data_IF_736602529040
#
_entry.id   IF_736602529040
#
_cell.length_a   1.000
_cell.length_b   1.000
_cell.length_c   1.000
_cell.angle_alpha   90.00
_cell.angle_beta   90.00
_cell.angle_gamma   90.00
#
_symmetry.space_group_name_H-M   'P 1'
#
loop_
_entity.id
_entity.type
_entity.pdbx_description
1 polymer ?
#
# COMPACT_ATOMS: atom_id res chain seq x y z
N UNK A 1 -9.17 -13.13 -24.27
CA UNK A 1 -9.60 -14.87 -23.63
C UNK A 1 -9.66 -13.60 -22.06
N UNK A 2 -10.72 -13.55 -21.82
CA UNK A 2 -10.90 -12.72 -20.60
C UNK A 2 -10.27 -14.09 -19.48
N UNK A 3 -8.94 -13.29 -18.56
CA UNK A 3 -8.74 -14.18 -17.78
C UNK A 3 -10.38 -14.02 -16.46
N UNK A 4 -10.63 -15.06 -16.22
CA UNK A 4 -11.47 -15.12 -14.93
C UNK A 4 -10.71 -15.22 -14.03
N UNK A 5 -10.72 -13.67 -12.95
CA UNK A 5 -10.16 -13.22 -12.27
C UNK A 5 -10.41 -14.23 -10.38
N UNK A 6 -9.79 -14.68 -10.62
CA UNK A 6 -10.51 -15.80 -9.22
C UNK A 6 -10.76 -15.07 -8.12
N UNK A 7 -11.66 -15.32 -7.43
CA UNK A 7 -12.35 -14.49 -5.95
C UNK A 7 -12.01 -15.46 -4.78
N UNK A 8 -10.91 -14.67 -4.36
CA UNK A 8 -10.50 -14.95 -3.00
C UNK A 8 -10.89 -13.67 -1.92
N UNK A 9 -11.43 -14.72 -1.03
CA UNK A 9 -11.73 -13.94 0.18
C UNK A 9 -11.14 -14.57 1.58
N UNK A 10 -10.78 -13.68 2.45
CA UNK A 10 -9.56 -13.64 3.46
C UNK A 10 -10.20 -13.81 4.87
N UNK A 11 -9.74 -14.48 5.89
CA UNK A 11 -10.23 -14.50 6.81
C UNK A 11 -9.53 -14.51 7.98
N UNK A 12 -9.56 -13.06 9.04
CA UNK A 12 -8.56 -13.38 9.86
C UNK A 12 -8.75 -13.52 11.26
N UNK A 13 -8.40 -14.71 12.51
CA UNK A 13 -8.82 -15.42 13.03
C UNK A 13 -8.37 -14.57 14.04
N UNK A 14 -8.86 -13.56 15.25
CA UNK A 14 -8.64 -12.97 16.17
C UNK A 14 -9.38 -13.08 17.36
N UNK A 15 -10.53 -13.60 17.31
CA UNK A 15 -11.43 -14.05 18.60
C UNK A 15 -10.73 -14.51 19.67
N UNK A 16 -9.55 -15.28 19.67
CA UNK A 16 -9.47 -16.62 20.94
C UNK A 16 -9.05 -15.32 22.16
N UNK A 17 -9.23 -16.07 23.11
CA UNK A 17 -8.99 -15.13 24.51
C UNK A 17 -7.78 -16.04 24.87
N UNK A 18 -6.53 -15.17 25.21
CA UNK A 18 -5.20 -15.22 25.73
C UNK A 18 -4.82 -15.42 26.69
N UNK A 19 -4.94 -16.96 27.09
CA UNK A 19 -4.86 -17.85 28.51
C UNK A 19 -3.39 -17.80 28.54
N UNK A 20 -2.77 -17.67 27.88
CA UNK A 20 -1.04 -18.25 28.24
C UNK A 20 -0.60 -17.01 27.98
N UNK A 21 -1.03 -15.47 27.91
CA UNK A 21 -0.42 -14.52 28.26
C UNK A 21 -0.80 -13.94 29.15
N UNK A 22 -0.80 -14.09 30.35
CA UNK A 22 -1.49 -13.31 31.87
C UNK A 22 -2.39 -12.16 31.50
N UNK A 23 -3.49 -12.40 30.98
CA UNK A 23 -4.60 -11.40 30.68
C UNK A 23 -4.38 -10.14 29.62
N UNK A 24 -2.79 -10.36 29.23
CA UNK A 24 -2.75 -9.54 28.03
C UNK A 24 -3.08 -9.86 26.85
N UNK A 25 -3.82 -8.55 25.90
CA UNK A 25 -4.73 -9.06 24.69
C UNK A 25 -3.51 -8.90 24.01
N UNK A 26 -3.13 -10.05 23.17
CA UNK A 26 -1.66 -9.91 21.85
C UNK A 26 -2.21 -8.84 20.75
N UNK A 27 -3.89 -9.37 20.71
CA UNK A 27 -4.02 -8.35 19.26
C UNK A 27 -3.84 -7.16 19.51
N UNK A 28 -4.38 -6.20 20.23
CA UNK A 28 -4.07 -4.88 21.04
C UNK A 28 -2.40 -5.04 21.06
N UNK A 29 -1.68 -5.56 21.65
CA UNK A 29 -0.61 -5.11 21.81
C UNK A 29 0.27 -4.45 20.75
N UNK A 30 0.98 -2.93 20.96
CA UNK A 30 1.37 -2.44 19.70
C UNK A 30 3.34 -3.00 19.46
N UNK A 31 3.68 -3.00 18.27
CA UNK A 31 4.77 -2.65 18.02
C UNK A 31 4.89 -1.70 17.35
N UNK A 32 5.97 -0.57 17.70
CA UNK A 32 6.22 0.49 17.22
C UNK A 32 4.98 1.73 16.81
N UNK A 33 4.36 1.22 17.72
CA UNK A 33 3.12 2.01 17.60
C UNK A 33 1.95 1.58 16.92
N UNK A 34 2.37 0.56 16.13
CA UNK A 34 1.10 0.05 15.28
C UNK A 34 0.62 -1.41 15.92
N UNK A 35 -0.67 -1.86 16.09
CA UNK A 35 -1.11 -2.73 16.76
C UNK A 35 -0.93 -3.72 15.63
N UNK A 36 -0.73 -4.95 16.70
CA UNK A 36 -0.32 -6.37 16.40
C UNK A 36 -1.33 -7.06 15.15
N UNK A 37 -2.94 -6.41 15.08
CA UNK A 37 -3.99 -7.28 14.39
C UNK A 37 -3.90 -5.88 13.08
N UNK A 38 -3.35 -5.03 13.63
CA UNK A 38 -3.67 -3.76 12.15
C UNK A 38 -2.43 -4.19 11.10
N UNK A 39 -1.23 -4.65 11.91
CA UNK A 39 -0.15 -5.15 10.84
C UNK A 39 -1.10 -6.61 10.25
N UNK A 40 -1.51 -7.62 10.74
CA UNK A 40 -2.12 -8.54 10.13
C UNK A 40 -3.46 -8.03 9.16
N UNK A 41 -3.76 -7.01 9.50
CA UNK A 41 -4.55 -6.69 8.22
C UNK A 41 -3.85 -6.04 6.66
N UNK A 42 -2.93 -5.27 7.50
CA UNK A 42 -2.39 -4.45 6.25
C UNK A 42 -1.56 -5.69 5.51
N UNK A 43 -0.91 -6.48 6.13
CA UNK A 43 -0.44 -7.84 4.86
C UNK A 43 -1.42 -8.27 4.12
N UNK A 44 -2.50 -8.78 4.64
CA UNK A 44 -3.45 -9.05 3.73
C UNK A 44 -3.52 -8.35 2.84
N UNK A 45 -4.28 -6.85 3.05
CA UNK A 45 -4.69 -5.95 2.34
C UNK A 45 -3.73 -5.40 1.18
N UNK A 46 -2.76 -5.72 1.54
CA UNK A 46 -1.61 -5.55 0.24
C UNK A 46 -1.37 -7.15 -0.44
N UNK A 47 -2.32 -7.60 -0.79
CA UNK A 47 -2.68 -8.92 -1.69
C UNK A 47 -3.24 -8.62 -2.55
N UNK A 48 -3.18 -8.57 -4.03
CA UNK A 48 -4.33 -8.31 -5.16
C UNK A 48 -5.55 -9.15 -5.04
N UNK A 49 -4.95 -10.31 -4.99
CA UNK A 49 -5.60 -10.92 -5.24
C UNK A 49 -6.92 -11.46 -4.09
N UNK A 50 -6.41 -10.73 -3.14
CA UNK A 50 -7.99 -10.80 -1.95
C UNK A 50 -9.28 -9.69 -2.02
N UNK A 51 -9.97 -9.88 -2.37
CA UNK A 51 -11.46 -8.84 -2.93
C UNK A 51 -11.90 -8.89 -1.45
N UNK A 52 -12.22 -9.72 -0.21
CA UNK A 52 -13.34 -9.71 1.00
C UNK A 52 -12.17 -9.86 1.82
N UNK A 53 -12.41 -9.07 2.77
CA UNK A 53 -11.71 -9.26 4.26
C UNK A 53 -12.85 -9.51 5.52
N UNK A 54 -12.56 -10.53 6.20
CA UNK A 54 -13.19 -10.59 7.37
C UNK A 54 -12.40 -11.04 8.24
N UNK A 55 -12.54 -9.85 9.72
CA UNK A 55 -12.11 -9.59 11.02
C UNK A 55 -12.95 -10.89 11.82
N UNK A 56 -12.52 -11.72 12.46
CA UNK A 56 -13.18 -12.25 13.42
C UNK A 56 -12.90 -12.09 14.70
N UNK A 57 -13.30 -10.98 15.48
CA UNK A 57 -12.64 -10.86 16.85
C UNK A 57 -13.86 -10.71 17.52
N UNK A 58 -13.74 -10.69 19.27
CA UNK A 58 -14.55 -10.51 20.19
C UNK A 58 -15.68 -9.07 20.57
N UNK A 59 -16.95 -9.07 20.27
CA UNK A 59 -17.50 -7.99 19.72
C UNK A 59 -16.86 -6.91 21.04
N UNK A 60 -16.53 -6.71 22.28
CA UNK A 60 -15.91 -5.75 22.56
C UNK A 60 -15.17 -5.06 21.77
N UNK A 61 -14.22 -5.43 20.97
CA UNK A 61 -13.15 -5.15 20.42
C UNK A 61 -13.71 -4.35 18.99
N UNK A 62 -14.95 -4.69 18.53
CA UNK A 62 -15.22 -3.93 17.42
C UNK A 62 -15.13 -2.36 17.55
N UNK A 63 -15.04 -1.31 18.20
CA UNK A 63 -15.55 -0.53 18.15
C UNK A 63 -14.21 0.26 18.51
N UNK A 64 -13.14 -0.45 19.02
CA UNK A 64 -11.30 -0.37 18.52
C UNK A 64 -10.63 -0.36 16.73
N UNK A 65 -11.53 -1.53 16.84
CA UNK A 65 -11.23 -1.82 15.45
C UNK A 65 -11.39 -1.38 14.31
N UNK A 66 -13.07 -0.19 14.02
CA UNK A 66 -13.27 0.46 13.66
C UNK A 66 -12.77 2.03 13.44
N UNK A 67 -12.27 2.58 15.28
CA UNK A 67 -11.24 3.23 15.12
C UNK A 67 -10.39 3.25 14.59
N UNK A 68 -9.65 2.12 14.48
CA UNK A 68 -8.29 1.79 13.55
C UNK A 68 -8.68 1.78 12.45
N UNK A 69 -9.88 1.52 11.73
CA UNK A 69 -9.44 1.47 10.16
C UNK A 69 -9.69 2.67 9.53
N UNK A 70 -9.84 3.55 10.57
CA UNK A 70 -9.82 5.48 10.16
C UNK A 70 -8.28 5.49 10.32
N UNK A 71 -7.65 5.47 11.77
CA UNK A 71 -6.48 5.81 11.98
C UNK A 71 -5.13 5.33 11.26
N UNK A 72 -5.37 3.87 11.02
CA UNK A 72 -4.74 3.31 9.74
C UNK A 72 -4.98 2.83 8.38
N UNK A 73 -6.15 4.08 8.09
CA UNK A 73 -6.39 3.95 6.24
C UNK A 73 -6.66 2.38 6.34
N UNK A 74 -6.87 1.71 6.81
CA UNK A 74 -6.88 0.16 6.52
C UNK A 74 -8.37 -0.12 5.26
N UNK A 75 -8.29 -1.32 4.78
CA UNK A 75 -9.13 -1.69 3.16
C UNK A 75 -10.79 -1.54 4.65
N UNK A 76 -11.67 -1.54 3.72
CA UNK A 76 -12.94 -1.93 3.81
C UNK A 76 -12.64 -3.41 4.58
N UNK A 77 -13.38 -4.39 5.39
CA UNK A 77 -13.58 -5.52 5.92
C UNK A 77 -14.81 -5.51 6.89
N UNK A 78 -15.31 -7.10 7.53
CA UNK A 78 -16.68 -6.97 7.95
C UNK A 78 -15.54 -7.74 8.66
N UNK A 79 -16.52 -7.32 10.05
CA UNK A 79 -16.23 -7.64 11.38
C UNK A 79 -17.77 -8.92 12.15
N UNK A 80 -17.04 -10.20 12.75
CA UNK A 80 -18.06 -11.11 13.27
C UNK A 80 -17.47 -11.45 14.19
N UNK A 81 -18.25 -11.83 15.07
CA UNK A 81 -17.89 -12.31 16.78
C UNK A 81 -17.34 -14.33 16.06
N UNK A 82 -16.97 -14.70 16.90
CA UNK A 82 -16.02 -15.80 17.14
C UNK A 82 -17.01 -17.26 17.55
N UNK A 83 -16.96 -18.53 17.42
CA UNK A 83 -17.62 -19.31 18.24
C UNK A 83 -16.26 -19.76 19.66
N UNK A 84 -16.62 -20.70 20.62
CA UNK A 84 -15.78 -21.35 21.67
C UNK A 84 -14.46 -21.69 20.97
N UNK A 85 -14.28 -22.65 19.79
CA UNK A 85 -13.36 -22.75 19.33
C UNK A 85 -12.56 -22.18 18.23
N UNK A 86 -11.11 -22.43 17.58
CA UNK A 86 -10.29 -21.47 16.81
C UNK A 86 -11.06 -21.97 15.33
N UNK A 87 -11.78 -23.51 14.98
CA UNK A 87 -12.29 -23.83 14.02
C UNK A 87 -13.49 -23.18 13.46
N UNK A 88 -14.49 -22.79 14.95
CA UNK A 88 -15.82 -22.50 14.96
C UNK A 88 -15.63 -20.62 14.64
N UNK A 89 -14.61 -20.15 14.97
CA UNK A 89 -14.09 -18.89 14.11
C UNK A 89 -14.11 -18.50 13.16
N UNK A 90 -13.06 -19.74 12.62
CA UNK A 90 -12.82 -19.61 11.31
C UNK A 90 -13.94 -19.72 10.51
N UNK A 91 -14.98 -20.78 10.72
CA UNK A 91 -16.50 -21.14 10.29
C UNK A 91 -17.45 -19.67 10.26
N UNK A 92 -17.59 -18.69 11.25
CA UNK A 92 -18.06 -17.78 11.84
C UNK A 92 -17.79 -16.27 10.55
N UNK A 93 -16.36 -16.10 10.17
CA UNK A 93 -15.63 -15.29 9.30
C UNK A 93 -16.05 -16.37 7.82
N UNK A 94 -15.99 -16.94 7.81
CA UNK A 94 -16.36 -17.87 6.23
C UNK A 94 -17.68 -17.58 6.06
N UNK A 95 -18.50 -18.04 6.91
CA UNK A 95 -20.13 -17.49 6.63
C UNK A 95 -20.05 -15.77 6.79
N UNK A 96 -19.40 -15.10 6.51
CA UNK A 96 -19.41 -13.22 6.00
C UNK A 96 -18.86 -13.03 5.05
N UNK A 97 -17.93 -14.20 4.55
CA UNK A 97 -17.80 -14.11 2.68
C UNK A 97 -18.71 -14.24 1.95
N UNK A 98 -19.42 -13.70 1.09
CA UNK A 98 -20.04 -14.15 -0.72
C UNK A 98 -20.02 -14.84 -0.68
N UNK A 99 -21.21 -15.62 -1.46
CA UNK A 99 -20.95 -17.55 -1.98
C UNK A 99 -20.02 -16.99 -3.41
N UNK A 100 -19.76 -16.04 -4.10
CA UNK A 100 -18.74 -16.08 -5.28
C UNK A 100 -16.97 -16.08 -4.76
N UNK A 101 -16.77 -16.47 -3.61
CA UNK A 101 -15.62 -16.73 -2.81
C UNK A 101 -15.12 -17.89 -3.60
N UNK A 102 -14.12 -18.37 -4.32
CA UNK A 102 -13.81 -19.44 -4.80
C UNK A 102 -12.73 -20.45 -3.86
N UNK A 103 -11.62 -19.31 -3.08
CA UNK A 103 -10.62 -19.79 -2.10
C UNK A 103 -10.25 -18.88 -1.21
N UNK A 104 -10.58 -19.46 0.29
CA UNK A 104 -10.35 -18.87 1.19
C UNK A 104 -8.80 -19.23 1.77
N UNK A 105 -8.61 -17.68 2.15
CA UNK A 105 -7.26 -17.36 2.73
C UNK A 105 -7.31 -17.57 4.22
N UNK A 106 -6.98 -17.92 5.20
CA UNK A 106 -7.14 -18.15 6.70
C UNK A 106 -5.97 -17.93 7.43
N UNK A 107 -5.91 -16.46 7.89
CA UNK A 107 -4.74 -15.98 8.63
C UNK A 107 -4.79 -15.89 10.32
N UNK A 108 -3.93 -16.32 10.76
CA UNK A 108 -3.88 -15.40 12.71
C UNK A 108 -3.91 -14.49 12.63
N UNK A 109 -4.52 -13.61 13.40
CA UNK A 109 -4.76 -12.26 13.58
C UNK A 109 -3.43 -11.90 14.59
N UNK A 110 -2.55 -12.94 14.89
CA UNK A 110 -1.45 -12.92 16.08
C UNK A 110 -0.18 -13.35 15.29
N UNK A 111 -0.13 -12.91 13.84
CA UNK A 111 0.80 -13.02 12.91
C UNK A 111 1.51 -11.74 12.08
N UNK A 112 1.90 -10.72 12.72
CA UNK A 112 1.85 -9.51 12.26
C UNK A 112 2.65 -9.33 11.38
N UNK A 113 4.05 -10.19 10.90
CA UNK A 113 4.97 -10.29 9.86
C UNK A 113 4.76 -11.08 8.89
N UNK A 114 3.47 -11.38 8.10
CA UNK A 114 3.34 -11.83 6.79
C UNK A 114 3.68 -11.58 5.87
N UNK A 115 4.17 -11.86 4.54
CA UNK A 115 4.25 -11.47 3.46
C UNK A 115 3.67 -11.27 2.55
N UNK A 116 3.24 -10.04 1.90
CA UNK A 116 2.08 -10.18 0.77
C UNK A 116 2.69 -11.22 -0.18
N UNK A 117 3.89 -11.58 -0.74
CA UNK A 117 4.18 -12.50 -1.64
C UNK A 117 4.45 -13.87 -1.22
N UNK A 118 4.64 -14.01 0.02
CA UNK A 118 4.06 -15.50 0.61
C UNK A 118 2.71 -15.52 0.38
N UNK A 119 2.12 -15.01 0.67
CA UNK A 119 0.14 -14.82 0.59
C UNK A 119 0.26 -15.18 -0.49
N UNK A 120 0.47 -14.73 -1.65
CA UNK A 120 0.02 -14.91 -3.15
C UNK A 120 0.71 -15.87 -3.68
N UNK A 121 1.94 -16.72 -3.20
CA UNK A 121 2.71 -18.01 -3.46
C UNK A 121 1.37 -18.70 -2.75
N UNK A 122 0.88 -18.46 -1.65
CA UNK A 122 -0.28 -20.14 -1.43
C UNK A 122 -1.03 -19.70 -1.86
N UNK A 123 -2.14 -18.90 -2.29
CA UNK A 123 -2.96 -18.57 -3.11
C UNK A 123 -2.60 -19.63 -4.09
N UNK A 124 -1.75 -18.64 -5.31
CA UNK A 124 -1.13 -19.53 -6.86
C UNK A 124 -0.88 -21.28 -6.27
N UNK A 125 -0.43 -21.98 -5.14
CA UNK A 125 -0.47 -23.03 -4.94
C UNK A 125 -1.80 -23.71 -4.27
N UNK A 126 -2.89 -23.14 -3.83
CA UNK A 126 -4.35 -23.35 -3.55
C UNK A 126 -4.81 -23.56 -4.74
N UNK A 127 -4.78 -22.58 -5.63
CA UNK A 127 -5.45 -22.90 -7.31
C UNK A 127 -4.85 -24.00 -8.06
N UNK A 128 -3.42 -24.57 -7.80
CA UNK A 128 -3.42 -25.34 -8.34
C UNK A 128 -3.58 -26.65 -7.97
N UNK A 129 -3.37 -26.74 -6.72
CA UNK A 129 -3.74 -27.87 -5.84
C UNK A 129 -4.96 -28.30 -5.14
N UNK A 130 -5.89 -27.27 -4.93
CA UNK A 130 -6.90 -27.31 -3.99
C UNK A 130 -6.52 -26.56 -2.76
N UNK A 131 -5.62 -26.87 -1.63
CA UNK A 131 -5.29 -26.48 -1.05
C UNK A 131 -3.60 -26.57 -0.48
N UNK A 132 -3.02 -25.25 0.29
CA UNK A 132 -2.02 -24.79 0.20
C UNK A 132 -1.69 -24.25 1.75
N UNK A 133 -0.48 -24.28 2.55
CA UNK A 133 -0.08 -23.31 3.91
C UNK A 133 0.99 -22.81 3.67
N UNK A 134 1.63 -22.04 3.93
CA UNK A 134 2.43 -21.63 4.37
C UNK A 134 3.47 -21.97 5.38
N UNK A 135 4.74 -23.00 5.55
CA UNK A 135 5.22 -23.52 6.72
C UNK A 135 7.39 -23.23 5.99
N UNK A 136 8.29 -23.60 7.68
CA UNK A 136 9.06 -23.40 7.30
C UNK A 136 9.87 -24.56 7.94
N UNK A 137 11.17 -25.26 7.21
CA UNK A 137 11.72 -25.89 7.84
C UNK A 137 11.71 -25.89 9.37
N UNK A 138 12.40 -27.39 10.40
CA UNK A 138 12.21 -27.40 11.16
C UNK A 138 14.00 -27.40 11.35
N UNK A 139 14.53 -26.61 12.28
CA UNK A 139 16.19 -26.31 12.35
C UNK A 139 16.57 -27.10 13.93
N UNK A 140 15.64 -27.06 14.74
CA UNK A 140 16.37 -28.06 15.89
C UNK A 140 15.78 -29.74 15.37
N UNK A 141 16.95 -30.35 16.31
CA UNK A 141 16.61 -31.73 16.64
C UNK A 141 15.02 -32.23 17.37
N UNK A 142 13.99 -32.32 16.95
CA UNK A 142 12.56 -32.80 17.11
C UNK A 142 12.76 -34.41 17.93
N UNK A 143 12.89 -34.61 19.33
CA UNK A 143 12.72 -35.48 19.83
C UNK A 143 10.75 -35.84 20.17
N UNK A 144 10.55 -37.34 19.96
CA UNK A 144 9.09 -38.00 19.87
C UNK A 144 9.13 -38.26 21.97
N UNK A 145 8.35 -38.28 22.47
CA UNK A 145 8.70 -38.75 23.92
C UNK A 145 7.12 -39.06 24.49
N UNK A 146 7.39 -40.17 25.09
CA UNK A 146 6.52 -40.79 25.80
C UNK A 146 5.63 -40.04 26.98
N UNK A 147 4.85 -40.82 27.39
CA UNK A 147 3.92 -40.07 28.61
C UNK A 147 4.81 -39.97 30.01
N UNK A 148 5.50 -40.63 30.26
CA UNK A 148 6.82 -40.46 30.78
C UNK A 148 7.78 -39.76 30.80
N UNK A 149 8.08 -39.33 29.56
CA UNK A 149 9.44 -37.96 29.57
C UNK A 149 10.15 -38.69 28.77
N UNK A 150 10.74 -39.78 28.73
CA UNK A 150 11.36 -40.46 27.68
C UNK A 150 11.32 -40.66 25.94
N UNK A 151 12.46 -40.45 25.07
CA UNK A 151 12.92 -40.24 24.16
C UNK A 151 12.44 -41.56 23.30
N UNK A 152 11.38 -41.86 22.56
CA UNK A 152 10.91 -42.82 21.77
C UNK A 152 11.94 -42.90 20.59
N UNK A 153 11.77 -41.41 19.79
CA UNK A 153 11.80 -41.41 18.32
C UNK A 153 12.41 -40.02 18.12
N UNK A 154 13.41 -40.25 17.30
CA UNK A 154 14.16 -38.79 17.10
C UNK A 154 13.70 -39.01 15.30
N UNK A 155 12.44 -38.43 14.59
CA UNK A 155 12.31 -38.12 13.10
C UNK A 155 13.26 -37.54 12.40
N UNK A 156 13.02 -38.07 11.67
CA UNK A 156 13.95 -37.06 10.65
C UNK A 156 13.35 -35.55 10.53
N UNK A 157 14.29 -34.90 10.85
CA UNK A 157 13.98 -33.46 10.85
C UNK A 157 14.24 -32.93 9.00
N UNK A 158 14.93 -33.11 7.78
CA UNK A 158 14.25 -33.14 6.90
C UNK A 158 12.67 -33.20 6.36
N UNK A 159 12.15 -33.66 6.75
CA UNK A 159 10.84 -34.05 6.18
C UNK A 159 9.93 -33.21 7.15
N UNK A 160 10.33 -32.46 8.57
CA UNK A 160 9.63 -31.58 9.24
C UNK A 160 9.45 -30.58 9.02
N UNK A 161 8.21 -29.78 8.83
CA UNK A 161 7.88 -28.48 8.87
C UNK A 161 7.37 -28.06 10.02
N UNK A 162 7.16 -26.73 10.58
CA UNK A 162 6.40 -25.88 11.26
C UNK A 162 5.12 -25.08 10.29
N UNK A 163 4.22 -25.31 10.23
CA UNK A 163 3.14 -24.78 10.07
C UNK A 163 2.85 -23.14 10.41
N UNK A 164 2.38 -22.60 9.11
CA UNK A 164 2.15 -21.36 9.27
C UNK A 164 0.80 -20.94 9.01
N UNK A 165 0.25 -19.52 8.89
CA UNK A 165 -0.17 -19.09 7.97
C UNK A 165 0.31 -18.07 7.23
N UNK A 166 -0.69 -17.62 6.19
CA UNK A 166 -1.49 -18.06 5.77
C UNK A 166 -1.63 -19.45 5.26
N UNK A 167 -3.10 -20.02 5.61
CA UNK A 167 -3.28 -21.50 5.08
C UNK A 167 -4.71 -21.30 3.84
N UNK A 168 -4.71 -21.59 2.89
CA UNK A 168 -5.64 -21.30 1.73
C UNK A 168 -6.01 -22.60 1.20
N UNK A 169 -7.40 -22.44 0.93
CA UNK A 169 -8.56 -23.84 0.22
C UNK A 169 -9.34 -23.41 -0.91
N UNK A 170 -9.67 -23.93 -1.73
CA UNK A 170 -10.71 -24.30 -2.54
C UNK A 170 -12.31 -24.11 -1.49
N UNK A 171 -12.67 -23.54 -1.89
CA UNK A 171 -14.24 -22.83 -1.28
C UNK A 171 -15.04 -23.87 -0.62
N UNK A 172 -15.42 -24.98 -1.99
CA UNK A 172 -16.17 -26.03 -2.20
C UNK A 172 -15.13 -27.41 -1.34
N UNK A 173 -14.24 -27.37 -1.16
CA UNK A 173 -13.14 -28.23 -0.84
C UNK A 173 -13.53 -28.64 1.17
N UNK A 174 -12.87 -27.22 1.52
CA UNK A 174 -13.19 -26.68 3.06
C UNK A 174 -14.12 -26.91 3.29
N UNK A 175 -15.42 -26.57 2.59
CA UNK A 175 -16.69 -26.87 3.00
C UNK A 175 -16.91 -28.29 3.39
N UNK A 176 -16.76 -29.29 2.35
CA UNK A 176 -16.97 -30.57 2.23
C UNK A 176 -16.14 -30.98 3.86
N UNK A 177 -14.65 -30.77 3.82
CA UNK A 177 -13.61 -30.71 5.20
C UNK A 177 -14.79 -30.70 6.30
N UNK A 178 -15.33 -29.40 6.60
CA UNK A 178 -15.81 -28.87 7.69
C UNK A 178 -17.49 -29.60 8.08
N UNK A 179 -17.89 -30.08 6.75
CA UNK A 179 -19.37 -31.09 7.24
C UNK A 179 -18.78 -32.36 7.48
N UNK A 180 -17.89 -32.36 7.52
CA UNK A 180 -17.46 -33.81 7.73
C UNK A 180 -17.05 -34.23 8.86
N UNK A 181 -16.27 -33.17 9.43
CA UNK A 181 -15.25 -32.76 10.70
C UNK A 181 -16.78 -32.63 12.24
N UNK A 182 -17.65 -32.05 11.69
CA UNK A 182 -19.25 -31.83 11.88
C UNK A 182 -19.96 -32.91 12.83
N UNK A 183 -19.95 -33.99 11.19
CA UNK A 183 -20.68 -35.17 11.61
C UNK A 183 -20.54 -35.78 12.51
N UNK A 184 -19.07 -36.29 12.60
CA UNK A 184 -17.95 -37.30 13.46
C UNK A 184 -17.73 -36.44 14.81
N UNK A 185 -18.09 -35.10 15.36
CA UNK A 185 -18.19 -34.34 16.32
C UNK A 185 -16.31 -33.74 16.61
N UNK A 186 -15.61 -33.80 15.54
CA UNK A 186 -14.17 -33.29 15.07
C UNK A 186 -13.59 -32.17 15.32
N UNK A 187 -12.99 -31.15 16.25
CA UNK A 187 -12.22 -30.17 16.44
C UNK A 187 -10.47 -30.02 16.01
N UNK A 188 -10.43 -29.21 15.41
CA UNK A 188 -8.97 -29.44 14.70
C UNK A 188 -7.95 -28.31 15.45
N UNK A 189 -7.38 -28.75 15.74
CA UNK A 189 -6.02 -26.98 15.84
C UNK A 189 -5.90 -26.40 14.61
N UNK A 190 -5.38 -26.93 13.43
CA UNK A 190 -5.52 -25.88 12.05
C UNK A 190 -6.33 -26.80 11.07
N UNK A 191 -6.43 -25.57 10.08
CA UNK A 191 -7.15 -25.92 8.92
C UNK A 191 -6.62 -26.82 8.16
N UNK A 192 -5.79 -27.14 8.04
CA UNK A 192 -4.84 -28.24 7.09
C UNK A 192 -5.21 -29.65 7.95
N UNK A 193 -5.35 -30.06 8.91
CA UNK A 193 -5.82 -30.97 9.56
C UNK A 193 -7.38 -31.46 8.61
N UNK A 194 -8.13 -30.23 8.69
CA UNK A 194 -9.85 -30.45 8.38
C UNK A 194 -9.78 -31.37 6.95
N UNK A 195 -8.72 -30.58 6.13
CA UNK A 195 -8.67 -31.06 4.26
C UNK A 195 -7.70 -32.20 4.55
N UNK A 196 -6.97 -32.57 5.26
CA UNK A 196 -6.15 -33.69 5.40
C UNK A 196 -6.95 -35.11 5.86
N UNK A 197 -7.70 -34.85 6.82
CA UNK A 197 -9.09 -36.19 7.39
C UNK A 197 -9.87 -36.42 6.52
N UNK A 198 -10.34 -35.90 5.25
CA UNK A 198 -11.15 -36.04 3.87
C UNK A 198 -10.25 -36.72 3.03
N UNK A 199 -8.84 -36.95 3.10
CA UNK A 199 -7.92 -37.44 2.70
C UNK A 199 -7.04 -36.61 0.94
N UNK A 200 -7.57 -35.39 1.32
CA UNK A 200 -7.12 -34.27 0.41
C UNK A 200 -5.70 -33.23 0.49
N UNK A 201 -4.36 -34.24 0.14
CA UNK A 201 -3.39 -33.13 0.21
C UNK A 201 -3.17 -31.94 0.12
N UNK A 202 -2.66 -31.47 1.46
CA UNK A 202 -1.98 -29.60 1.20
C UNK A 202 -0.71 -29.16 0.99
N UNK A 203 -0.50 -28.70 0.15
CA UNK A 203 0.88 -28.26 -1.18
C UNK A 203 1.49 -27.57 0.60
N UNK A 204 2.74 -27.36 0.89
CA UNK A 204 3.48 -26.72 1.33
C UNK A 204 4.10 -25.68 0.56
N UNK A 205 3.89 -24.36 0.99
CA UNK A 205 4.79 -23.20 0.84
C UNK A 205 5.96 -22.76 1.52
N UNK A 206 6.47 -22.14 0.91
CA UNK A 206 7.87 -21.34 1.57
C UNK A 206 7.56 -20.74 2.43
N UNK A 207 7.80 -20.64 3.81
CA UNK A 207 7.06 -19.72 4.44
C UNK A 207 8.33 -18.51 5.04
N UNK A 208 8.25 -18.22 6.05
CA UNK A 208 9.08 -17.11 6.16
C UNK A 208 8.99 -17.08 8.18
N UNK A 209 10.73 -17.21 8.55
CA UNK A 209 10.85 -17.46 9.72
C UNK A 209 10.49 -16.40 10.41
N UNK A 210 10.64 -15.48 10.16
CA UNK A 210 10.07 -13.67 10.50
C UNK A 210 8.33 -13.70 10.80
N UNK A 211 7.44 -14.68 9.56
CA UNK A 211 6.39 -14.66 10.10
C UNK A 211 5.30 -15.61 11.30
N UNK A 212 6.06 -15.22 12.53
CA UNK A 212 6.13 -15.43 14.07
C UNK A 212 4.97 -15.24 14.25
N UNK A 213 3.88 -16.61 15.32
CA UNK A 213 2.92 -16.15 16.00
C UNK A 213 3.17 -16.01 17.45
N UNK A 214 2.86 -14.49 17.57
CA UNK A 214 3.22 -13.83 19.01
C UNK A 214 1.86 -15.06 19.75
N UNK A 215 2.58 -15.72 20.59
CA UNK A 215 1.85 -16.76 21.79
C UNK A 215 2.35 -16.44 23.29
N UNK A 216 3.53 -15.73 23.38
CA UNK A 216 4.48 -15.88 24.88
C UNK A 216 4.71 -14.69 25.00
N UNK A 217 5.09 -13.95 26.37
CA UNK A 217 5.84 -12.96 26.42
C UNK A 217 7.40 -12.81 25.96
N UNK A 218 7.73 -14.20 25.64
CA UNK A 218 9.11 -14.16 24.92
C UNK A 218 8.54 -13.67 23.44
N UNK A 219 7.74 -13.96 22.63
CA UNK A 219 7.43 -13.32 21.54
C UNK A 219 7.39 -11.77 21.08
N UNK A 220 7.03 -11.11 22.28
CA UNK A 220 6.63 -9.80 22.12
C UNK A 220 7.91 -9.23 21.80
N UNK A 221 8.81 -9.98 22.86
CA UNK A 221 10.30 -9.01 22.81
C UNK A 221 10.92 -9.08 21.14
N UNK A 222 10.88 -10.44 20.46
CA UNK A 222 11.33 -10.61 19.33
C UNK A 222 10.11 -10.12 18.53
N UNK A 223 8.83 -9.48 18.70
CA UNK A 223 8.28 -9.08 17.94
C UNK A 223 8.89 -7.75 18.08
N UNK A 224 8.35 -6.66 18.48
CA UNK A 224 9.09 -5.51 18.70
C UNK A 224 10.68 -5.20 18.53
N UNK A 225 11.63 -6.26 18.02
CA UNK A 225 12.92 -5.89 17.52
C UNK A 225 12.55 -5.92 16.36
N UNK A 226 12.06 -7.06 16.21
CA UNK A 226 11.58 -7.32 14.13
C UNK A 226 11.06 -6.06 13.54
N UNK A 227 9.81 -5.29 14.47
CA UNK A 227 9.48 -4.01 13.73
C UNK A 227 10.86 -3.15 14.30
N UNK A 228 11.34 -3.00 14.90
CA UNK A 228 11.89 -1.82 14.56
C UNK A 228 13.34 -1.89 13.10
N UNK A 229 13.81 -3.04 13.38
CA UNK A 229 14.63 -3.54 12.44
C UNK A 229 13.95 -3.50 10.88
N UNK A 230 12.39 -3.87 10.55
CA UNK A 230 11.87 -3.34 9.39
C UNK A 230 11.26 -1.85 8.77
N UNK A 231 10.88 -1.14 10.11
CA UNK A 231 10.85 0.42 10.07
C UNK A 231 12.67 1.31 9.69
N UNK A 232 13.43 0.49 10.03
CA UNK A 232 14.96 1.06 9.80
C UNK A 232 15.15 0.47 8.51
N UNK A 233 14.88 -0.61 7.90
CA UNK A 233 15.26 -0.94 6.25
C UNK A 233 14.41 -0.45 5.04
N UNK A 234 12.79 0.33 5.72
CA UNK A 234 12.00 0.90 4.94
C UNK A 234 12.63 2.05 4.59
N UNK A 235 13.38 2.78 6.41
CA UNK A 235 13.56 3.77 5.92
C UNK A 235 14.83 4.32 5.14
N UNK A 236 15.99 3.12 5.40
CA UNK A 236 17.48 2.92 4.38
C UNK A 236 16.93 2.90 2.57
N UNK A 237 15.04 2.20 2.31
CA UNK A 237 14.92 2.05 0.89
C UNK A 237 14.58 3.47 0.38
N UNK A 238 13.84 4.71 1.61
CA UNK A 238 12.83 5.60 0.65
C UNK A 238 14.14 6.39 -0.09
N UNK A 239 14.50 6.55 -1.35
CA UNK A 239 15.39 7.37 -2.11
C UNK A 239 14.53 9.05 -1.94
N UNK A 240 14.57 9.49 -1.76
CA UNK A 240 14.40 11.45 -1.54
C UNK A 240 15.44 12.00 -2.40
N UNK A 241 14.80 12.57 -3.56
CA UNK A 241 14.78 13.48 -4.43
C UNK A 241 14.53 14.70 -4.81
N UNK A 242 15.20 16.03 -5.01
CA UNK A 242 14.73 17.59 -5.64
C UNK A 242 15.08 17.48 -7.14
N UNK A 243 14.13 18.38 -7.16
CA UNK A 243 14.53 19.10 -8.76
C UNK A 243 14.03 20.33 -8.52
N UNK A 244 14.59 21.19 -9.15
CA UNK A 244 14.81 22.71 -9.85
C UNK A 244 14.12 22.71 -11.26
N UNK A 245 12.81 23.38 -11.14
CA UNK A 245 12.67 24.26 -12.78
C UNK A 245 12.79 25.75 -12.66
N UNK A 246 13.88 25.82 -14.19
CA UNK A 246 13.31 27.61 -14.43
C UNK A 246 12.64 27.80 -15.45
N UNK A 247 11.58 28.68 -16.20
CA UNK A 247 11.48 29.40 -17.17
C UNK A 247 10.73 30.58 -16.99
N UNK A 248 11.59 31.14 -18.95
CA UNK A 248 10.72 32.09 -18.78
C UNK A 248 10.43 32.56 -20.18
N UNK A 249 9.58 33.13 -20.42
CA UNK A 249 8.48 33.57 -21.69
C UNK A 249 8.34 35.52 -21.54
N UNK A 250 8.68 35.51 -22.78
CA UNK A 250 8.41 37.05 -23.27
C UNK A 250 7.06 37.66 -23.32
N UNK A 251 6.94 38.81 -22.79
CA UNK A 251 5.07 39.46 -22.41
C UNK A 251 5.00 40.17 -24.15
N UNK A 252 3.63 39.59 -24.85
CA UNK A 252 3.48 40.05 -25.91
C UNK A 252 1.97 40.31 -26.86
N UNK A 253 1.81 41.43 -27.18
CA UNK A 253 -0.37 41.85 -27.53
C UNK A 253 -0.85 40.57 -27.98
N UNK A 254 -2.01 40.44 -28.33
CA UNK A 254 -2.29 39.64 -28.71
C UNK A 254 -2.72 38.21 -28.42
N UNK A 255 -2.00 37.47 -27.02
CA UNK A 255 -2.00 36.46 -26.47
C UNK A 255 -2.74 36.54 -25.27
N UNK A 256 -3.17 35.50 -24.76
CA UNK A 256 -4.00 35.58 -23.21
C UNK A 256 -2.64 35.30 -22.70
N UNK A 257 -2.83 35.58 -21.50
CA UNK A 257 -2.11 35.54 -20.22
C UNK A 257 -2.53 34.18 -19.21
N UNK A 258 -1.84 33.65 -19.41
CA UNK A 258 -2.09 32.00 -18.94
C UNK A 258 -1.26 31.79 -17.91
N UNK A 259 -1.05 31.30 -16.80
CA UNK A 259 -0.09 30.67 -15.46
C UNK A 259 -1.06 29.84 -14.47
N UNK A 260 -0.55 28.83 -14.39
CA UNK A 260 -1.00 27.96 -13.45
C UNK A 260 -2.62 27.13 -14.41
N UNK A 261 -2.88 27.55 -15.32
CA UNK A 261 -3.88 26.74 -16.11
C UNK A 261 -5.13 27.90 -16.01
N UNK A 262 -4.57 28.90 -15.49
CA UNK A 262 -5.71 30.06 -14.74
C UNK A 262 -4.98 31.38 -15.85
N UNK A 263 -6.08 31.50 -16.76
CA UNK A 263 -5.95 32.57 -17.71
C UNK A 263 -7.06 34.13 -16.58
N UNK A 264 -5.90 34.84 -17.13
CA UNK A 264 -5.51 35.99 -16.30
C UNK A 264 -6.18 37.50 -17.25
N UNK A 265 -6.80 38.14 -16.79
CA UNK A 265 -7.48 39.15 -17.45
C UNK A 265 -6.01 40.09 -17.46
N UNK A 266 -5.77 40.38 -18.65
CA UNK A 266 -4.31 41.37 -18.77
C UNK A 266 -4.05 41.61 -20.36
N UNK A 267 -3.50 42.92 -20.94
CA UNK A 267 -3.17 43.36 -21.82
C UNK A 267 -2.41 42.66 -23.15
N UNK A 268 -1.74 41.85 -22.32
CA UNK A 268 0.05 41.46 -22.52
C UNK A 268 -0.33 39.86 -22.43
N UNK A 269 -0.23 38.58 -23.18
CA UNK A 269 0.46 37.28 -22.82
C UNK A 269 2.00 36.74 -23.20
N UNK A 270 2.11 35.69 -23.05
CA UNK A 270 3.36 34.83 -22.67
C UNK A 270 3.35 34.52 -24.03
N UNK A 271 4.67 34.83 -24.61
CA UNK A 271 4.90 34.09 -26.37
C UNK A 271 5.68 32.81 -26.03
N UNK A 272 4.88 31.86 -26.71
CA UNK A 272 5.51 30.53 -26.41
C UNK A 272 4.92 29.69 -27.17
N UNK A 273 5.47 28.07 -27.46
CA UNK A 273 4.94 27.51 -28.81
C UNK A 273 3.72 26.67 -28.35
N UNK A 274 3.24 26.66 -26.80
CA UNK A 274 2.23 25.98 -25.94
C UNK A 274 1.19 27.62 -25.62
N UNK A 275 0.20 27.03 -25.12
CA UNK A 275 0.25 28.12 -24.00
C UNK A 275 1.30 28.76 -23.34
N UNK A 276 2.02 28.82 -23.05
CA UNK A 276 3.25 29.42 -22.48
C UNK A 276 3.72 29.72 -21.21
N UNK A 277 2.09 29.02 -20.41
CA UNK A 277 2.59 28.91 -18.90
C UNK A 277 3.81 28.43 -18.33
N UNK A 278 4.60 30.09 -18.20
CA UNK A 278 5.71 29.99 -17.42
C UNK A 278 5.57 28.90 -16.01
N UNK A 279 4.82 29.08 -15.40
CA UNK A 279 4.58 28.44 -13.65
C UNK A 279 4.47 26.67 -14.18
N UNK A 280 3.66 26.46 -14.87
CA UNK A 280 3.47 25.12 -15.26
C UNK A 280 5.03 24.30 -15.96
N UNK A 281 5.29 24.92 -16.85
CA UNK A 281 6.82 24.18 -17.74
C UNK A 281 7.99 24.56 -16.64
N UNK A 282 8.04 25.28 -15.42
CA UNK A 282 8.79 25.23 -14.32
C UNK A 282 8.55 24.44 -13.47
N UNK A 283 7.41 24.00 -13.29
CA UNK A 283 7.11 22.31 -12.29
C UNK A 283 7.45 21.46 -12.92
N UNK A 284 7.30 21.10 -14.48
CA UNK A 284 7.50 20.17 -14.90
C UNK A 284 8.86 19.80 -15.48
N UNK A 285 10.16 20.85 -15.72
CA UNK A 285 11.37 20.82 -15.40
C UNK A 285 11.95 20.65 -14.21
N UNK A 286 11.17 20.98 -12.49
CA UNK A 286 11.78 20.69 -11.72
C UNK A 286 11.49 18.91 -11.06
N UNK A 287 10.26 18.24 -11.73
CA UNK A 287 9.58 17.02 -11.75
C UNK A 287 10.71 16.01 -12.59
N UNK A 288 10.50 16.65 -13.79
CA UNK A 288 11.66 15.61 -14.23
C UNK A 288 13.39 15.63 -14.38
N UNK A 289 13.37 16.92 -13.77
CA UNK A 289 15.27 16.85 -13.05
C UNK A 289 15.25 16.38 -12.39
N UNK A 290 14.21 16.34 -10.97
CA UNK A 290 14.50 15.22 -9.53
C UNK A 290 14.48 13.73 -10.27
N UNK A 291 13.60 13.68 -11.33
CA UNK A 291 13.58 11.75 -11.77
C UNK A 291 14.98 11.75 -12.56
N UNK A 292 15.87 12.71 -12.91
CA UNK A 292 16.34 12.39 -13.83
C UNK A 292 16.16 12.21 -15.76
N UNK A 293 14.98 12.32 -15.68
CA UNK A 293 14.66 12.19 -16.85
C UNK A 293 14.84 13.36 -18.22
N UNK A 294 15.97 14.71 -17.86
CA UNK A 294 16.11 15.51 -18.60
C UNK A 294 14.77 16.68 -18.36
N UNK A 295 14.69 17.11 -19.49
CA UNK A 295 13.62 18.72 -19.66
C UNK A 295 12.45 18.68 -20.13
N UNK A 296 11.68 19.38 -20.10
CA UNK A 296 9.97 19.37 -21.03
C UNK A 296 10.34 19.64 -22.63
N UNK A 297 11.89 20.31 -22.91
CA UNK A 297 11.82 20.60 -24.25
C UNK A 297 12.13 18.70 -25.41
N UNK A 298 12.48 17.84 -24.21
CA UNK A 298 13.13 16.46 -24.68
C UNK A 298 11.95 15.50 -24.49
N UNK A 299 10.84 16.14 -24.11
CA UNK A 299 9.38 15.28 -23.99
C UNK A 299 8.53 15.76 -24.79
N UNK A 300 8.45 16.96 -24.54
CA UNK A 300 7.35 17.99 -25.44
C UNK A 300 8.32 19.16 -26.30
N UNK A 301 8.85 18.33 -27.92
CA UNK A 301 9.65 19.39 -28.60
C UNK A 301 8.70 20.17 -29.46
N UNK A 302 8.92 21.77 -28.98
CA UNK A 302 8.76 22.44 -29.92
C UNK A 302 8.33 22.88 -31.40
N UNK A 303 9.33 21.81 -32.01
CA UNK A 303 9.48 21.17 -33.25
C UNK A 303 7.81 20.35 -33.63
N UNK A 304 7.33 19.61 -32.89
CA UNK A 304 6.41 18.62 -33.09
C UNK A 304 5.05 19.66 -33.43
N UNK A 305 4.28 19.41 -33.91
CA UNK A 305 3.19 20.05 -34.25
C UNK A 305 2.00 20.11 -33.69
N UNK A 306 2.14 18.49 -32.79
CA UNK A 306 1.52 18.32 -31.67
C UNK A 306 1.27 19.19 -30.58
N UNK A 307 2.36 19.46 -30.59
CA UNK A 307 2.08 20.31 -28.98
C UNK A 307 1.92 22.07 -29.32
N UNK A 308 1.76 22.05 -29.90
CA UNK A 308 1.28 23.64 -31.17
C UNK A 308 0.12 24.26 -30.47
N UNK A 309 0.01 24.76 -29.33
CA UNK A 309 -0.86 25.66 -28.26
C UNK A 309 -1.43 24.52 -27.39
N UNK A 310 -0.79 23.35 -27.00
CA UNK A 310 -1.25 23.05 -26.18
C UNK A 310 -1.29 23.09 -25.03
N UNK A 311 -2.56 22.55 -23.77
CA UNK A 311 -2.46 23.01 -22.62
C UNK A 311 -1.44 22.66 -21.75
N UNK A 312 -0.39 23.30 -20.94
CA UNK A 312 0.65 23.19 -20.18
C UNK A 312 -0.03 22.37 -19.25
N UNK A 313 -1.41 22.58 -18.25
CA UNK A 313 -2.05 21.51 -17.28
C UNK A 313 -1.97 19.85 -18.01
N UNK A 314 -2.33 19.36 -19.64
CA UNK A 314 -2.44 18.22 -20.12
C UNK A 314 -1.05 17.78 -20.10
N UNK A 315 -0.24 18.37 -20.18
CA UNK A 315 1.22 18.42 -20.26
C UNK A 315 1.75 17.80 -19.12
N UNK A 316 1.71 18.85 -17.32
CA UNK A 316 2.02 18.23 -17.09
C UNK A 316 1.38 16.47 -15.70
N UNK A 317 -0.04 16.86 -16.80
CA UNK A 317 -0.03 15.02 -16.38
C UNK A 317 0.84 13.91 -16.95
N UNK A 318 0.96 13.98 -18.08
CA UNK A 318 1.76 13.27 -18.43
C UNK A 318 3.28 13.30 -17.93
N UNK A 319 3.70 14.77 -17.28
CA UNK A 319 4.97 14.38 -16.54
C UNK A 319 4.98 13.07 -15.71
N UNK A 320 3.70 13.38 -14.86
CA UNK A 320 2.86 12.31 -13.45
C UNK A 320 2.96 11.36 -14.08
N UNK A 321 2.48 10.62 -15.27
CA UNK A 321 2.29 9.57 -15.42
C UNK A 321 3.60 9.03 -15.84
N UNK A 322 4.74 9.94 -16.35
CA UNK A 322 6.33 9.39 -16.58
C UNK A 322 6.62 9.03 -15.03
N UNK A 323 6.48 9.96 -13.66
CA UNK A 323 7.30 9.63 -12.78
C UNK A 323 6.13 8.74 -12.36
N UNK A 324 5.21 8.12 -12.15
CA UNK A 324 4.29 7.06 -11.85
C UNK A 324 5.20 5.91 -12.04
N UNK A 325 5.34 6.10 -13.69
CA UNK A 325 6.03 4.57 -14.32
C UNK A 325 7.19 4.32 -13.56
N UNK A 326 7.93 5.35 -13.34
CA UNK A 326 8.95 4.87 -13.03
C UNK A 326 9.06 4.62 -11.16
N UNK A 327 7.98 4.87 -10.52
CA UNK A 327 7.67 4.37 -9.33
C UNK A 327 8.08 5.57 -8.26
N UNK A 328 7.75 7.24 -8.84
CA UNK A 328 8.41 7.56 -7.89
C UNK A 328 6.70 8.60 -7.38
N UNK A 329 6.76 9.03 -6.59
CA UNK A 329 5.80 9.84 -5.77
C UNK A 329 6.14 11.48 -5.67
N UNK A 330 4.94 12.29 -5.67
CA UNK A 330 5.71 13.63 -5.61
C UNK A 330 5.39 13.94 -3.87
N UNK A 331 6.02 14.42 -3.09
CA UNK A 331 6.26 14.87 -1.67
C UNK A 331 5.63 16.23 -1.44
N UNK A 332 6.45 17.05 -2.02
CA UNK A 332 5.67 18.48 -2.22
C UNK A 332 5.96 19.23 -3.61
N UNK A 333 5.82 20.55 -4.26
CA UNK A 333 6.17 21.47 -4.82
C UNK A 333 6.27 22.75 -4.64
N UNK A 334 7.20 23.36 -4.71
CA UNK A 334 7.21 25.43 -4.13
C UNK A 334 7.73 25.61 -5.27
N UNK A 335 6.57 26.77 -5.75
CA UNK A 335 6.50 27.93 -6.46
C UNK A 335 6.79 29.24 -6.57
N UNK A 336 7.68 30.04 -7.44
CA UNK A 336 7.76 31.22 -7.52
C UNK A 336 7.73 32.15 -8.84
N UNK A 337 6.85 32.85 -9.34
CA UNK A 337 6.25 33.48 -10.19
C UNK A 337 7.14 34.89 -9.84
N UNK A 338 8.01 35.01 -11.02
CA UNK A 338 8.73 36.50 -11.09
C UNK A 338 8.11 37.57 -11.86
N UNK A 339 6.82 38.61 -11.89
CA UNK A 339 6.36 39.39 -12.33
C UNK A 339 6.15 40.73 -12.11
N UNK A 340 6.43 41.78 -12.59
CA UNK A 340 6.14 43.22 -12.17
C UNK A 340 4.38 43.12 -12.29
N UNK A 341 4.07 42.61 -13.19
CA UNK A 341 2.33 42.96 -13.46
C UNK A 341 1.58 42.12 -13.77
N UNK A 342 0.71 41.59 -14.24
CA UNK A 342 -0.38 42.51 -13.42
C UNK A 342 -0.35 41.47 -11.76
N UNK A 343 -1.13 41.99 -10.90
CA UNK A 343 -1.22 41.50 -9.55
C UNK A 343 -1.71 40.18 -9.49
N UNK A 344 -0.87 39.18 -8.95
CA UNK A 344 -1.57 37.76 -9.11
C UNK A 344 -2.02 37.09 -7.81
N UNK A 345 -2.01 37.78 -6.68
CA UNK A 345 -2.61 37.78 -5.30
C UNK A 345 -3.72 36.89 -5.39
N UNK A 346 -4.90 36.97 -6.45
CA UNK A 346 -6.25 36.47 -6.11
C UNK A 346 -6.47 35.17 -7.03
N UNK A 347 -5.40 35.02 -8.06
CA UNK A 347 -5.21 33.79 -8.85
C UNK A 347 -4.13 32.95 -8.49
N UNK A 348 -3.45 33.08 -7.48
CA UNK A 348 -2.55 31.81 -7.05
C UNK A 348 -3.51 30.74 -6.34
N UNK A 349 -4.49 30.50 -5.11
CA UNK A 349 -5.20 29.55 -4.98
C UNK A 349 -5.68 28.72 -5.82
N UNK A 350 -6.42 29.06 -6.99
CA UNK A 350 -6.52 28.43 -8.11
C UNK A 350 -5.44 27.69 -9.28
N UNK A 351 -4.35 28.59 -9.33
CA UNK A 351 -2.80 27.92 -9.77
C UNK A 351 -2.63 26.80 -9.09
N UNK A 352 -2.18 27.13 -7.72
CA UNK A 352 -1.97 25.59 -6.90
C UNK A 352 -2.96 24.69 -6.77
N UNK A 353 -4.36 24.98 -7.08
CA UNK A 353 -5.48 23.97 -7.01
C UNK A 353 -4.96 23.19 -7.92
N UNK A 354 -4.98 23.89 -9.38
CA UNK A 354 -5.06 23.17 -10.59
C UNK A 354 -3.35 22.40 -10.76
N UNK A 355 -2.72 23.03 -10.23
CA UNK A 355 -1.26 22.04 -10.53
C UNK A 355 -1.57 20.78 -9.66
N UNK A 356 -1.96 21.06 -8.15
CA UNK A 356 -2.08 19.78 -7.46
C UNK A 356 -3.24 18.68 -7.95
N UNK A 357 -4.39 19.05 -8.66
CA UNK A 357 -5.16 18.53 -9.07
C UNK A 357 -4.39 17.36 -10.33
N UNK A 358 -3.67 18.34 -10.89
CA UNK A 358 -3.15 17.64 -12.18
C UNK A 358 -1.38 16.66 -11.87
N UNK A 359 -1.19 16.58 -10.47
CA UNK A 359 -0.05 15.88 -9.83
C UNK A 359 -0.81 15.45 -9.16
N UNK A 360 -1.94 14.39 -8.96
CA UNK A 360 -3.06 13.72 -8.40
C UNK A 360 -2.22 14.01 -6.50
N UNK A 361 -1.83 15.14 -6.14
CA UNK A 361 -1.31 15.21 -4.83
C UNK A 361 -2.17 16.28 -3.76
N UNK A 362 -2.18 16.51 -3.17
CA UNK A 362 -3.31 17.21 -1.87
C UNK A 362 -2.71 18.64 -2.14
N UNK A 363 -3.84 19.55 -1.67
CA UNK A 363 -3.58 20.87 -2.10
C UNK A 363 -2.48 21.23 -1.38
N UNK A 364 -2.17 20.86 -0.03
CA UNK A 364 -1.28 21.34 1.17
C UNK A 364 0.26 20.94 0.75
N UNK A 365 0.19 19.91 -0.71
CA UNK A 365 1.65 19.73 -1.15
C UNK A 365 2.04 20.65 -2.24
N UNK A 366 0.95 21.47 -2.15
CA UNK A 366 1.43 22.66 -3.88
C UNK A 366 1.34 24.04 -3.39
N UNK A 367 2.53 24.78 -2.92
CA UNK A 367 2.70 26.07 -2.76
C UNK A 367 3.17 26.83 -4.11
N UNK A 368 2.57 27.77 -4.29
CA UNK A 368 2.59 28.92 -5.22
C UNK A 368 2.40 30.19 -4.67
N UNK A 369 3.30 30.95 -4.46
CA UNK A 369 4.16 32.71 -4.03
C UNK A 369 4.23 33.28 -5.99
N UNK A 370 4.00 35.00 -5.33
CA UNK A 370 4.63 35.84 -6.87
C UNK A 370 5.09 36.57 -5.99
N UNK A 371 6.17 37.40 -6.33
CA UNK A 371 7.27 37.98 -5.83
C UNK A 371 7.32 39.33 -7.25
N UNK A 372 7.70 40.85 -6.99
CA UNK A 372 8.68 41.96 -8.16
C UNK A 372 9.52 41.50 -8.18
N UNK A 373 10.53 42.21 -9.02
CA UNK A 373 12.16 42.25 -9.02
C UNK A 373 12.29 43.96 -8.76
N UNK A 374 11.42 44.52 -8.15
CA UNK A 374 11.55 46.08 -7.64
C UNK A 374 12.07 47.05 -8.89
N UNK A 375 11.41 46.68 -10.04
CA UNK A 375 11.54 47.00 -11.48
C UNK A 375 13.04 47.22 -11.76
N UNK A 376 14.18 46.01 -11.19
CA UNK A 376 14.85 45.59 -12.16
C UNK A 376 14.81 44.53 -12.94
N UNK A 377 15.76 44.30 -13.80
CA UNK A 377 15.64 43.36 -15.03
C UNK A 377 14.60 43.53 -16.05
N UNK A 378 14.20 42.12 -16.65
CA UNK A 378 13.57 41.80 -17.55
C UNK A 378 12.26 41.68 -17.17
N UNK A 379 12.13 41.10 -16.19
CA UNK A 379 10.78 41.06 -15.14
C UNK A 379 10.43 42.49 -14.77
N UNK A 380 10.98 43.08 -13.92
CA UNK A 380 10.82 44.17 -13.30
C UNK A 380 10.47 45.35 -14.34
N UNK A 381 11.13 45.34 -15.86
CA UNK A 381 10.95 46.32 -16.95
C UNK A 381 9.44 46.00 -17.30
N UNK A 382 8.94 44.35 -17.25
CA UNK A 382 7.80 44.45 -17.91
C UNK A 382 8.23 43.43 -19.60
N UNK A 383 9.46 43.30 -19.78
CA UNK A 383 9.94 42.84 -20.70
C UNK A 383 8.93 41.64 -20.56
N UNK A 384 9.20 40.47 -19.80
CA UNK A 384 8.89 38.98 -19.70
C UNK A 384 8.37 38.28 -18.25
N UNK A 385 7.86 37.42 -17.85
CA UNK A 385 7.77 36.59 -16.64
C UNK A 385 8.76 35.65 -16.74
N UNK A 386 9.01 35.25 -15.65
CA UNK A 386 9.78 33.76 -15.21
C UNK A 386 9.11 32.99 -13.89
N UNK A 387 9.28 31.89 -14.12
CA UNK A 387 9.14 31.13 -12.99
C UNK A 387 10.03 29.51 -12.55
N UNK A 388 10.10 30.18 -11.11
CA UNK A 388 10.92 28.89 -10.21
C UNK A 388 10.20 27.96 -9.95
N UNK A 389 10.40 26.66 -9.78
CA UNK A 389 9.86 25.61 -9.13
C UNK A 389 10.95 24.49 -8.48
N UNK A 390 10.65 24.25 -6.67
CA UNK A 390 11.10 23.08 -6.76
C UNK A 390 10.40 21.81 -5.99
N UNK A 391 10.92 20.94 -6.27
CA UNK A 391 10.26 20.18 -5.90
C UNK A 391 10.74 18.80 -5.33
N UNK A 392 10.28 18.25 -4.34
CA UNK A 392 10.70 16.87 -3.53
C UNK A 392 9.70 15.52 -3.94
N UNK A 393 10.25 14.60 -4.48
CA UNK A 393 9.66 13.52 -4.98
C UNK A 393 10.13 12.01 -4.25
N UNK A 394 9.83 11.28 -4.29
CA UNK A 394 10.22 10.16 -3.39
C UNK A 394 9.79 8.78 -3.87
N UNK A 395 10.64 7.79 -3.58
CA UNK A 395 10.43 6.49 -4.43
C UNK A 395 11.09 5.50 -3.01
N UNK A 396 9.83 4.59 -2.95
CA UNK A 396 9.90 3.45 -1.56
C UNK A 396 10.23 2.08 -2.56
#
# INVERSE_FOLDING_TARGET
MKQDTIRVGAVIAAGGMAQRMQGVDKQLLELNGVPVLVRSIQALAQVRSIQELVVVARQEQFAQLQSWKEQYHLPDFVLTTGGATRQQSVQSGIAKLSEQVEYFVIHDGARPFAQPQMIEQCIQAAVEYGAATAAVRVKDTIKQANEEGFIEQTPDRSRLYLTQTPQVFEAGLYRRAVKQAQREGLDFTDDCQLVEHIGHAVKLCEGDYRNIKITTPEDIAVAKAMAGQQEQQEEKRMEIRTGHGYDVHRLTQGRKLILGGVEIPWEKGLLGHSDADVLVHAVMDALLGAAALGDIGRHFPDTDPRYAGADSICLLKQVVLLLKGKGYSISNIDCTIIAQRPKLKNYIPQMAKNIADACQVDAEQVNVKATTEEQLGFTGSGEGMSAHSVCLITRG
#
